data_IF_848498630487
#
_entry.id   IF_848498630487
#
_cell.length_a   1.000
_cell.length_b   1.000
_cell.length_c   1.000
_cell.angle_alpha   90.00
_cell.angle_beta   90.00
_cell.angle_gamma   90.00
#
_symmetry.space_group_name_H-M   'P 1'
#
loop_
_entity.id
_entity.type
_entity.pdbx_description
1 polymer ?
#
# COMPACT_ATOMS: atom_id res chain seq x y z
N UNK A 1 104.73 62.21 24.71
CA UNK A 1 104.16 62.93 25.97
C UNK A 1 102.69 62.49 25.65
N UNK A 2 101.91 61.56 26.41
CA UNK A 2 100.99 61.19 26.12
C UNK A 2 100.01 62.11 26.70
N UNK A 3 98.24 62.09 25.65
CA UNK A 3 97.30 62.86 26.55
C UNK A 3 96.02 61.77 26.11
N UNK A 4 95.18 61.56 27.01
CA UNK A 4 94.17 60.59 27.32
C UNK A 4 93.04 60.95 26.42
N UNK A 5 92.75 59.97 25.87
CA UNK A 5 91.00 60.09 25.66
C UNK A 5 90.10 60.60 26.79
N UNK A 6 89.78 61.81 26.32
CA UNK A 6 87.91 61.66 27.30
C UNK A 6 86.88 60.99 25.99
N UNK A 7 86.28 59.82 26.90
CA UNK A 7 85.07 59.96 26.17
C UNK A 7 83.88 60.67 25.67
N UNK A 8 83.59 60.78 24.61
CA UNK A 8 82.29 61.30 24.08
C UNK A 8 81.25 61.09 24.82
N UNK A 9 80.31 61.91 24.66
CA UNK A 9 79.13 62.05 25.54
C UNK A 9 77.92 61.54 24.65
N UNK A 10 77.62 60.59 24.28
CA UNK A 10 76.35 59.82 23.65
C UNK A 10 75.50 60.48 23.49
N UNK A 11 75.08 61.40 22.40
CA UNK A 11 73.87 62.07 22.69
C UNK A 11 72.86 60.94 21.80
N UNK A 12 72.06 61.02 22.72
CA UNK A 12 70.36 59.97 22.74
C UNK A 12 69.73 60.71 21.74
N UNK A 13 69.53 60.47 20.75
CA UNK A 13 68.71 61.01 20.04
C UNK A 13 66.99 59.80 19.29
N UNK A 14 66.49 60.26 20.13
CA UNK A 14 65.35 59.61 19.68
C UNK A 14 64.16 59.55 19.21
N UNK A 15 62.82 59.04 18.43
CA UNK A 15 62.40 59.55 17.45
C UNK A 15 60.84 60.31 18.67
N UNK A 16 60.76 62.35 18.61
CA UNK A 16 59.87 62.60 19.31
C UNK A 16 58.52 62.83 18.60
N UNK A 17 57.78 61.28 19.06
CA UNK A 17 56.24 61.40 18.87
C UNK A 17 55.47 61.63 20.03
N UNK A 18 54.35 62.41 19.81
CA UNK A 18 53.70 62.84 20.66
C UNK A 18 52.07 61.85 20.54
N UNK A 19 52.63 61.43 21.56
CA UNK A 19 51.59 60.19 22.34
C UNK A 19 50.67 60.56 23.05
N UNK A 20 48.97 60.93 22.23
CA UNK A 20 47.80 60.84 23.16
C UNK A 20 47.10 60.16 23.19
N UNK A 21 46.25 59.20 24.19
CA UNK A 21 45.61 58.73 23.89
C UNK A 21 44.12 58.96 23.80
N UNK A 22 43.43 58.86 23.34
CA UNK A 22 41.80 59.69 22.57
C UNK A 22 40.66 58.28 22.88
N UNK A 23 39.76 58.37 24.00
CA UNK A 23 38.44 57.49 23.92
C UNK A 23 37.09 58.37 23.34
N UNK A 24 36.95 58.36 22.04
CA UNK A 24 35.92 58.96 21.51
C UNK A 24 34.93 58.17 21.56
N UNK A 25 34.12 58.87 22.42
CA UNK A 25 32.57 58.02 22.68
C UNK A 25 32.01 57.70 21.44
N UNK A 26 31.18 56.60 21.10
CA UNK A 26 30.82 56.49 19.64
C UNK A 26 29.16 57.14 19.92
N UNK A 27 28.78 57.69 18.26
CA UNK A 27 27.47 58.24 18.82
C UNK A 27 26.21 57.96 19.55
N UNK A 28 25.46 58.39 19.90
CA UNK A 28 24.23 57.82 20.54
C UNK A 28 23.50 57.10 18.94
N UNK A 29 22.94 55.55 19.73
CA UNK A 29 22.66 54.56 18.83
C UNK A 29 21.09 54.83 18.03
N UNK A 30 20.00 55.96 18.86
CA UNK A 30 18.89 56.15 18.41
C UNK A 30 18.24 54.38 17.96
N UNK A 31 17.97 54.12 18.92
CA UNK A 31 17.12 52.54 18.59
C UNK A 31 16.06 52.89 18.38
N UNK A 32 14.83 52.03 17.60
CA UNK A 32 13.21 52.31 17.31
C UNK A 32 12.54 52.50 18.47
N UNK A 33 11.69 53.27 18.29
CA UNK A 33 10.94 53.22 20.02
C UNK A 33 9.65 52.25 19.61
N UNK A 34 9.39 51.69 20.79
CA UNK A 34 8.40 50.54 20.32
C UNK A 34 7.04 51.44 21.15
N UNK A 35 6.16 50.97 20.79
CA UNK A 35 4.64 51.57 20.98
C UNK A 35 4.80 50.71 22.07
N UNK A 36 3.36 51.20 22.82
CA UNK A 36 2.46 50.30 23.81
C UNK A 36 1.07 50.51 23.23
N UNK A 37 1.38 48.85 23.15
CA UNK A 37 -0.08 47.57 22.58
C UNK A 37 -1.32 48.33 23.54
N UNK A 38 -2.30 48.87 23.18
CA UNK A 38 -3.66 49.01 23.87
C UNK A 38 -3.48 47.29 24.32
N UNK A 39 -3.76 46.70 25.55
CA UNK A 39 -4.60 45.79 25.94
C UNK A 39 -6.19 45.94 26.84
N UNK A 40 -7.17 45.08 26.94
CA UNK A 40 -8.11 45.17 27.91
C UNK A 40 -7.19 44.91 29.46
N UNK A 41 -7.10 45.45 30.49
CA UNK A 41 -6.61 45.44 31.05
C UNK A 41 -7.98 44.96 32.42
N UNK A 42 -7.83 45.27 33.76
CA UNK A 42 -8.71 44.78 34.42
C UNK A 42 -10.00 45.87 34.62
N UNK A 43 -9.44 47.03 34.14
CA UNK A 43 -10.57 48.54 33.64
C UNK A 43 -11.62 47.96 32.74
N UNK A 44 -11.10 47.50 31.49
CA UNK A 44 -12.02 46.48 30.58
C UNK A 44 -13.03 45.54 31.38
N UNK A 45 -13.92 45.68 31.54
CA UNK A 45 -15.21 45.12 32.56
C UNK A 45 -15.26 43.67 31.82
N UNK A 46 -14.35 43.06 31.15
CA UNK A 46 -14.14 41.70 30.97
C UNK A 46 -14.09 40.50 31.58
N UNK A 47 -13.09 40.97 32.59
CA UNK A 47 -12.93 40.12 33.72
C UNK A 47 -13.57 40.58 34.81
N UNK A 48 -13.97 41.62 34.98
CA UNK A 48 -15.41 41.94 35.81
C UNK A 48 -16.48 41.82 36.15
N UNK A 49 -16.98 41.45 35.26
CA UNK A 49 -18.44 40.94 34.34
C UNK A 49 -18.16 39.90 35.60
N UNK A 50 -19.81 39.65 36.04
CA UNK A 50 -20.50 38.63 36.27
C UNK A 50 -20.57 37.44 35.37
N UNK A 51 -20.27 37.34 34.13
CA UNK A 51 -20.24 36.75 32.96
C UNK A 51 -19.48 35.50 32.92
N UNK A 52 -17.99 36.49 33.84
CA UNK A 52 -17.08 35.69 33.68
C UNK A 52 -16.93 34.60 34.65
N UNK A 53 -17.56 34.58 35.83
CA UNK A 53 -17.86 34.08 36.91
C UNK A 53 -18.84 32.88 36.82
N UNK A 54 -19.17 33.25 35.61
CA UNK A 54 -20.73 32.12 35.35
C UNK A 54 -20.14 30.66 35.18
N UNK A 55 -19.43 30.14 34.11
CA UNK A 55 -18.60 29.16 34.85
C UNK A 55 -18.23 28.33 35.68
N UNK A 56 -18.24 29.21 36.72
CA UNK A 56 -17.21 28.64 37.96
C UNK A 56 -18.39 28.48 39.12
N UNK A 57 -19.75 29.28 38.98
CA UNK A 57 -21.25 29.21 39.52
C UNK A 57 -21.80 27.84 39.29
N UNK A 58 -21.25 27.40 37.86
CA UNK A 58 -22.10 26.39 37.30
C UNK A 58 -21.66 24.84 37.16
N UNK A 59 -20.52 24.83 37.92
CA UNK A 59 -19.75 23.94 38.29
C UNK A 59 -19.82 23.76 39.99
N UNK A 60 -20.43 24.57 40.76
CA UNK A 60 -20.76 24.38 42.44
C UNK A 60 -21.77 23.24 42.74
N UNK A 61 -21.41 22.22 43.15
CA UNK A 61 -22.66 20.97 43.69
C UNK A 61 -24.17 21.68 44.02
N UNK A 62 -24.41 21.29 43.45
CA UNK A 62 -25.75 21.99 43.65
C UNK A 62 -26.21 21.36 44.93
N UNK A 63 -27.07 21.90 45.90
CA UNK A 63 -27.28 21.72 47.33
C UNK A 63 -28.64 21.15 47.26
N UNK A 64 -28.57 19.13 47.61
CA UNK A 64 -30.04 18.66 47.60
C UNK A 64 -30.58 18.35 48.75
N UNK A 65 -30.44 19.61 49.29
CA UNK A 65 -31.13 19.94 51.08
C UNK A 65 -32.37 20.54 50.94
N UNK A 66 -33.68 19.89 50.25
CA UNK A 66 -34.60 20.41 49.99
C UNK A 66 -35.06 20.85 51.21
N UNK A 67 -35.31 20.47 52.27
CA UNK A 67 -35.93 20.72 53.30
C UNK A 67 -35.55 20.41 54.92
N UNK A 68 -36.01 20.15 55.86
CA UNK A 68 -34.95 20.08 56.97
C UNK A 68 -35.64 18.42 57.00
N UNK A 69 -36.56 17.96 56.44
CA UNK A 69 -36.68 16.41 56.91
C UNK A 69 -36.20 15.54 55.02
N UNK A 70 -35.25 16.43 54.55
CA UNK A 70 -34.98 15.68 53.06
C UNK A 70 -36.45 15.45 51.69
N UNK A 71 -36.95 16.24 52.62
CA UNK A 71 -38.30 16.29 51.58
C UNK A 71 -39.20 15.14 51.77
N UNK A 72 -38.78 14.11 52.92
CA UNK A 72 -39.10 13.11 53.85
C UNK A 72 -40.34 13.38 54.96
N UNK A 73 -41.96 14.14 54.89
CA UNK A 73 -42.03 14.64 55.87
C UNK A 73 -42.12 13.81 57.03
N UNK A 74 -41.77 13.62 58.01
CA UNK A 74 -42.09 12.44 59.31
C UNK A 74 -42.94 13.18 60.31
N UNK A 75 -44.66 13.02 59.81
CA UNK A 75 -45.94 13.49 60.10
C UNK A 75 -47.08 12.48 60.06
N UNK A 76 -47.16 12.33 61.85
CA UNK A 76 -48.42 11.35 62.36
C UNK A 76 -49.51 11.39 62.11
N UNK A 77 -50.14 12.82 61.97
CA UNK A 77 -51.42 13.51 61.79
C UNK A 77 -51.84 12.68 60.23
N UNK A 78 -52.93 12.14 60.33
CA UNK A 78 -54.10 11.45 59.32
C UNK A 78 -53.46 9.86 59.36
N UNK A 79 -52.62 9.12 60.46
CA UNK A 79 -52.17 7.92 60.14
C UNK A 79 -53.25 7.16 61.03
N UNK A 80 -54.33 5.99 60.83
CA UNK A 80 -55.31 5.30 61.55
C UNK A 80 -54.33 4.78 62.96
N UNK A 81 -55.19 4.48 64.25
CA UNK A 81 -54.88 4.06 64.94
C UNK A 81 -53.72 4.73 65.92
N UNK A 82 -52.87 5.59 65.32
CA UNK A 82 -51.69 5.82 65.77
C UNK A 82 -51.49 7.05 67.57
N UNK A 83 -52.19 7.77 67.23
CA UNK A 83 -53.24 8.55 68.33
C UNK A 83 -53.72 7.19 69.76
N UNK A 84 -54.38 6.32 69.09
CA UNK A 84 -55.01 5.88 69.94
C UNK A 84 -54.04 4.05 71.02
N UNK A 85 -52.71 4.16 70.60
CA UNK A 85 -51.57 3.36 70.89
C UNK A 85 -51.21 2.08 69.52
N UNK A 86 -51.96 2.40 68.73
CA UNK A 86 -52.14 0.86 67.69
C UNK A 86 -50.93 1.46 66.53
N UNK A 87 -49.89 1.25 66.92
CA UNK A 87 -48.68 2.00 66.01
C UNK A 87 -48.49 0.70 64.69
N UNK A 88 -49.56 -0.36 64.43
CA UNK A 88 -49.38 -1.55 63.35
C UNK A 88 -49.29 -0.56 61.89
N UNK A 89 -49.80 0.84 61.64
CA UNK A 89 -50.11 1.22 60.05
C UNK A 89 -48.32 1.53 59.83
N UNK A 90 -47.74 1.85 60.58
CA UNK A 90 -46.07 2.67 60.58
C UNK A 90 -45.08 1.28 60.66
N UNK A 91 -45.44 0.53 61.51
CA UNK A 91 -44.57 -0.94 61.74
C UNK A 91 -44.31 -1.40 60.37
N UNK A 92 -43.31 -2.16 60.12
CA UNK A 92 -42.93 -2.91 59.03
C UNK A 92 -44.02 -4.06 59.07
N UNK A 93 -45.00 -4.95 57.58
CA UNK A 93 -45.47 -5.64 58.24
C UNK A 93 -44.75 -7.00 57.58
N UNK A 94 -45.37 -7.81 58.41
CA UNK A 94 -44.68 -9.27 59.03
C UNK A 94 -44.99 -9.98 57.73
N UNK A 95 -44.12 -10.54 57.15
CA UNK A 95 -43.98 -11.09 55.65
C UNK A 95 -43.34 -11.44 54.77
N UNK A 96 -42.67 -12.36 53.94
CA UNK A 96 -42.19 -12.28 52.44
C UNK A 96 -42.73 -10.96 51.50
N UNK A 97 -41.97 -10.48 50.92
CA UNK A 97 -42.45 -8.98 50.77
C UNK A 97 -41.80 -9.18 49.14
N UNK A 98 -43.00 -8.76 47.97
CA UNK A 98 -42.80 -9.40 46.52
C UNK A 98 -42.62 -7.47 46.32
N UNK A 99 -41.09 -7.50 46.26
CA UNK A 99 -39.83 -6.05 45.79
C UNK A 99 -40.87 -6.14 44.12
N UNK A 100 -40.50 -4.55 44.16
CA UNK A 100 -41.05 -4.22 42.38
C UNK A 100 -39.61 -4.10 41.83
N UNK A 101 -39.59 -4.52 40.22
CA UNK A 101 -38.26 -4.72 39.85
C UNK A 101 -37.76 -2.82 39.83
N UNK A 102 -38.17 -2.55 39.91
CA UNK A 102 -37.77 -1.13 39.62
C UNK A 102 -37.11 -1.07 41.57
N UNK A 103 -37.66 -1.48 42.20
CA UNK A 103 -37.07 -0.72 43.84
C UNK A 103 -35.78 -2.07 43.87
N UNK A 104 -35.56 -3.23 43.20
CA UNK A 104 -34.42 -3.81 43.32
C UNK A 104 -33.38 -3.23 42.99
N UNK A 105 -32.59 -2.32 41.97
CA UNK A 105 -32.05 -1.37 42.06
C UNK A 105 -31.51 -0.43 43.17
N UNK A 106 -32.41 0.30 44.04
CA UNK A 106 -32.38 0.77 44.92
C UNK A 106 -31.59 -0.03 45.79
N UNK A 107 -32.25 -1.20 46.10
CA UNK A 107 -32.09 -1.76 47.53
C UNK A 107 -30.22 -2.67 47.12
N UNK A 108 -29.61 -1.97 46.16
CA UNK A 108 -28.26 -2.62 45.54
C UNK A 108 -27.17 -1.98 46.95
N UNK A 109 -26.80 -2.82 47.75
CA UNK A 109 -25.66 -2.56 49.02
C UNK A 109 -24.33 -1.41 48.01
N UNK A 110 -23.72 -0.45 48.96
CA UNK A 110 -22.90 0.33 47.88
C UNK A 110 -21.36 -0.01 47.62
N UNK A 111 -21.38 -1.10 48.28
CA UNK A 111 -20.30 -1.97 47.29
C UNK A 111 -20.63 -3.04 46.25
N UNK A 112 -22.07 -3.00 45.75
CA UNK A 112 -22.35 -3.47 44.45
C UNK A 112 -22.48 -1.96 43.86
N UNK A 113 -22.34 -1.10 43.66
CA UNK A 113 -22.68 0.66 43.53
C UNK A 113 -20.76 0.48 42.93
N UNK A 114 -20.65 -0.25 41.62
CA UNK A 114 -19.21 0.51 41.33
C UNK A 114 -18.99 -0.82 40.59
N UNK A 115 -18.35 -0.46 39.38
CA UNK A 115 -18.16 -1.27 37.55
C UNK A 115 -17.37 -2.62 38.45
N UNK A 116 -17.92 -3.83 38.76
CA UNK A 116 -17.28 -4.79 38.84
C UNK A 116 -16.76 -6.06 37.64
N UNK A 117 -15.59 -4.79 36.94
CA UNK A 117 -14.95 -5.51 35.63
C UNK A 117 -13.83 -4.75 34.92
N UNK A 118 -12.75 -4.50 36.32
CA UNK A 118 -11.45 -3.86 35.61
C UNK A 118 -10.77 -4.58 35.26
N UNK A 119 -11.46 -6.35 35.30
CA UNK A 119 -11.00 -7.39 35.00
C UNK A 119 -10.82 -7.84 32.90
N UNK A 120 -11.58 -7.18 32.71
CA UNK A 120 -11.65 -7.01 31.69
C UNK A 120 -11.29 -6.12 30.25
N UNK A 121 -10.74 -4.75 30.96
CA UNK A 121 -9.78 -3.80 30.57
C UNK A 121 -9.37 -4.36 29.43
N UNK A 122 -9.66 -4.47 28.00
CA UNK A 122 -8.08 -4.79 27.44
C UNK A 122 -7.15 -3.79 27.39
N UNK A 123 -6.13 -4.15 28.12
CA UNK A 123 -5.01 -3.68 28.63
C UNK A 123 -3.85 -3.69 27.26
N UNK A 124 -3.38 -2.95 26.40
CA UNK A 124 -2.94 -3.13 25.16
C UNK A 124 -1.22 -4.03 25.67
N UNK A 125 -0.93 -3.61 26.68
CA UNK A 125 0.69 -3.83 27.09
C UNK A 125 0.14 -5.51 27.80
N UNK A 126 -0.80 -5.65 28.15
CA UNK A 126 -1.00 -7.36 28.93
C UNK A 126 -1.71 -8.08 27.55
N UNK A 127 -0.27 -8.81 27.51
CA UNK A 127 -0.60 -9.99 26.84
C UNK A 127 -0.91 -11.07 27.72
N UNK A 128 -2.05 -11.53 27.04
CA UNK A 128 -2.27 -13.45 28.10
C UNK A 128 -1.06 -14.09 27.95
N UNK A 129 -1.14 -14.87 29.20
CA UNK A 129 0.34 -15.32 29.25
C UNK A 129 0.10 -17.41 28.06
N UNK A 130 0.97 -17.17 27.69
CA UNK A 130 1.26 -18.87 26.97
C UNK A 130 1.24 -20.05 28.02
N UNK A 131 0.26 -20.89 28.17
CA UNK A 131 1.22 -22.19 28.62
C UNK A 131 1.48 -22.84 27.56
N UNK A 132 2.79 -23.55 28.12
CA UNK A 132 3.72 -24.37 27.08
C UNK A 132 3.26 -25.55 26.72
N UNK A 133 2.19 -25.56 25.45
CA UNK A 133 1.87 -26.78 25.06
C UNK A 133 3.44 -27.12 23.91
N UNK A 134 3.25 -28.83 24.28
CA UNK A 134 3.94 -29.80 23.33
C UNK A 134 3.80 -29.46 22.03
N UNK A 135 3.34 -28.82 21.39
CA UNK A 135 3.51 -28.56 19.79
C UNK A 135 3.83 -27.11 19.74
N UNK A 136 5.25 -26.57 19.75
CA UNK A 136 5.55 -26.39 19.13
C UNK A 136 5.98 -26.25 17.48
N UNK A 137 6.21 -26.24 16.12
CA UNK A 137 6.98 -26.37 14.92
C UNK A 137 8.15 -26.88 14.81
N UNK A 138 8.11 -28.18 15.21
CA UNK A 138 9.50 -28.82 15.48
C UNK A 138 8.84 -29.76 14.02
N UNK A 139 9.80 -29.37 12.79
CA UNK A 139 10.37 -30.21 12.02
C UNK A 139 11.39 -31.02 12.32
N UNK A 140 11.04 -32.02 13.04
CA UNK A 140 12.00 -33.11 13.64
C UNK A 140 11.31 -34.08 12.22
N UNK A 141 12.00 -34.03 11.25
CA UNK A 141 12.43 -35.49 10.11
C UNK A 141 13.24 -36.40 10.83
N UNK A 142 13.01 -37.00 12.11
CA UNK A 142 13.48 -37.68 12.78
C UNK A 142 13.59 -39.00 11.54
N UNK A 143 14.86 -39.17 11.24
CA UNK A 143 15.26 -39.98 10.49
C UNK A 143 15.43 -41.68 11.44
N UNK A 144 14.51 -42.02 12.09
CA UNK A 144 14.62 -43.30 13.28
C UNK A 144 15.01 -44.45 11.94
N UNK A 145 15.72 -45.19 12.50
CA UNK A 145 15.87 -46.73 11.72
C UNK A 145 14.89 -47.44 11.68
N UNK A 146 14.22 -47.76 13.12
CA UNK A 146 12.68 -48.17 12.67
C UNK A 146 11.39 -47.47 11.51
N UNK A 147 11.61 -46.55 11.10
CA UNK A 147 10.40 -45.94 10.27
C UNK A 147 11.14 -46.56 8.83
N UNK A 148 12.52 -46.25 8.55
CA UNK A 148 13.31 -47.12 7.63
C UNK A 148 12.73 -48.95 7.23
N UNK A 149 12.88 -49.29 8.16
CA UNK A 149 12.08 -51.01 8.45
C UNK A 149 10.35 -51.35 7.60
N UNK A 150 9.55 -50.16 7.95
CA UNK A 150 8.62 -50.40 7.29
C UNK A 150 7.71 -50.01 6.64
N UNK A 151 9.30 -48.94 5.45
CA UNK A 151 9.31 -48.95 4.33
C UNK A 151 9.37 -49.86 3.19
N UNK A 152 10.31 -51.15 3.78
CA UNK A 152 10.43 -51.77 3.22
C UNK A 152 9.83 -53.04 2.77
N UNK A 153 8.99 -53.14 3.70
CA UNK A 153 8.37 -54.39 3.71
C UNK A 153 7.30 -54.55 3.60
N UNK A 154 6.54 -53.43 2.65
CA UNK A 154 5.35 -53.43 1.57
C UNK A 154 5.22 -54.23 0.38
N UNK A 155 4.87 -55.45 0.19
CA UNK A 155 4.91 -55.88 -1.00
C UNK A 155 4.26 -55.15 -2.38
N UNK A 156 2.70 -54.16 -1.89
CA UNK A 156 1.84 -53.14 -2.93
C UNK A 156 2.85 -52.03 -3.36
N UNK A 157 3.90 -51.65 -2.80
CA UNK A 157 4.63 -50.63 -3.41
C UNK A 157 5.63 -50.68 -4.61
N UNK A 158 6.25 -51.98 -4.47
CA UNK A 158 6.73 -52.18 -5.47
C UNK A 158 6.17 -52.02 -7.31
N UNK A 159 5.84 -50.57 -7.41
CA UNK A 159 5.76 -49.74 -8.62
C UNK A 159 6.68 -49.68 -9.58
N UNK A 160 7.28 -50.10 -10.86
CA UNK A 160 8.11 -50.08 -11.50
C UNK A 160 8.49 -48.62 -11.44
N UNK A 161 9.55 -47.90 -10.93
CA UNK A 161 9.36 -46.47 -11.07
C UNK A 161 10.28 -45.77 -12.19
N UNK A 162 9.12 -45.48 -13.07
CA UNK A 162 9.61 -44.93 -13.87
C UNK A 162 10.20 -43.70 -13.24
N UNK A 163 10.96 -43.28 -14.11
CA UNK A 163 12.37 -42.13 -13.51
C UNK A 163 11.34 -40.67 -13.66
N UNK A 164 11.44 -40.40 -12.31
CA UNK A 164 10.60 -39.50 -11.58
C UNK A 164 10.90 -38.23 -12.73
N UNK A 165 11.94 -37.84 -13.35
CA UNK A 165 12.43 -37.40 -13.95
C UNK A 165 12.38 -37.44 -15.23
N UNK A 166 11.76 -38.13 -15.71
CA UNK A 166 11.70 -38.12 -17.41
C UNK A 166 10.23 -37.01 -17.89
N UNK A 167 11.05 -36.64 -19.20
CA UNK A 167 10.13 -35.30 -18.98
C UNK A 167 9.12 -36.10 -19.77
N UNK A 168 8.29 -37.09 -20.26
CA UNK A 168 7.27 -37.77 -20.72
C UNK A 168 6.46 -37.85 -19.49
N UNK A 169 7.17 -38.71 -18.76
CA UNK A 169 7.04 -38.33 -16.63
C UNK A 169 6.05 -37.40 -15.95
N UNK A 170 6.37 -36.42 -16.41
CA UNK A 170 6.18 -35.13 -16.08
C UNK A 170 5.52 -34.19 -16.45
N UNK A 171 5.44 -34.34 -18.06
CA UNK A 171 4.22 -33.88 -19.00
C UNK A 171 2.84 -34.52 -18.66
N UNK A 172 3.08 -36.32 -18.51
CA UNK A 172 1.42 -36.54 -18.21
C UNK A 172 1.15 -36.33 -16.98
N UNK A 173 2.29 -35.99 -15.90
CA UNK A 173 1.44 -35.45 -14.55
C UNK A 173 0.99 -34.55 -14.22
N UNK A 174 1.26 -33.32 -15.27
CA UNK A 174 1.33 -31.70 -15.56
C UNK A 174 -0.49 -32.15 -15.84
N UNK A 175 -0.22 -32.86 -17.09
CA UNK A 175 -1.83 -33.04 -18.05
C UNK A 175 -2.95 -33.66 -16.89
N UNK A 176 -2.20 -34.94 -16.18
CA UNK A 176 -3.31 -35.12 -15.02
C UNK A 176 -3.53 -33.95 -14.20
N UNK A 177 -3.05 -33.04 -13.25
CA UNK A 177 -3.69 -32.07 -12.66
C UNK A 177 -4.74 -31.11 -13.36
N UNK A 178 -4.34 -31.05 -14.93
CA UNK A 178 -5.65 -30.40 -15.79
C UNK A 178 -7.18 -31.77 -15.70
N UNK A 179 -6.49 -32.50 -16.31
CA UNK A 179 -7.70 -33.65 -15.95
C UNK A 179 -8.35 -33.72 -14.68
N UNK A 180 -7.98 -33.69 -13.87
CA UNK A 180 -8.49 -33.52 -12.47
C UNK A 180 -9.45 -32.57 -12.48
N UNK A 181 -8.97 -31.20 -13.05
CA UNK A 181 -9.47 -29.84 -12.89
C UNK A 181 -11.34 -30.07 -13.59
N UNK A 182 -10.80 -30.23 -14.75
CA UNK A 182 -11.96 -30.14 -16.25
C UNK A 182 -11.62 -31.66 -16.82
N UNK A 183 -12.35 -32.80 -16.06
CA UNK A 183 -12.45 -33.94 -16.82
C UNK A 183 -13.29 -33.73 -17.79
N UNK A 184 -13.82 -33.14 -18.76
CA UNK A 184 -14.57 -33.03 -19.89
C UNK A 184 -14.08 -33.19 -20.86
N UNK A 185 -12.68 -32.21 -20.80
CA UNK A 185 -11.89 -31.72 -21.72
C UNK A 185 -10.71 -32.64 -21.96
N UNK A 186 -10.63 -33.84 -20.87
CA UNK A 186 -9.46 -34.73 -20.75
C UNK A 186 -9.19 -36.02 -22.14
N UNK A 187 -8.05 -35.16 -22.77
CA UNK A 187 -7.40 -36.04 -24.00
C UNK A 187 -7.52 -37.77 -23.88
N UNK A 188 -8.42 -38.64 -24.75
CA UNK A 188 -8.85 -39.92 -24.29
C UNK A 188 -7.93 -41.01 -25.82
N UNK A 189 -7.29 -40.27 -26.51
CA UNK A 189 -6.44 -40.77 -27.72
C UNK A 189 -5.42 -41.36 -27.57
N UNK A 190 -4.67 -41.81 -28.34
CA UNK A 190 -3.00 -41.95 -28.72
C UNK A 190 -1.85 -41.39 -28.19
N UNK A 191 -0.97 -41.31 -27.82
CA UNK A 191 0.11 -40.66 -27.61
C UNK A 191 0.44 -39.78 -28.71
N UNK A 192 0.33 -38.52 -29.21
CA UNK A 192 1.36 -37.90 -31.17
C UNK A 192 2.01 -37.09 -30.00
N UNK A 193 2.96 -36.20 -31.01
CA UNK A 193 3.74 -35.29 -30.80
C UNK A 193 3.25 -34.40 -30.09
N UNK A 194 1.94 -33.73 -30.43
CA UNK A 194 1.44 -32.29 -30.19
C UNK A 194 0.03 -33.04 -28.89
N UNK A 195 -0.28 -34.24 -28.54
CA UNK A 195 -1.25 -34.31 -27.58
C UNK A 195 -0.98 -35.45 -26.77
N UNK A 196 -0.69 -35.32 -25.66
CA UNK A 196 -0.23 -36.37 -24.82
C UNK A 196 -1.43 -37.09 -23.56
N UNK A 197 -2.10 -38.27 -23.70
CA UNK A 197 -2.66 -38.81 -22.56
C UNK A 197 -2.00 -37.94 -21.42
N UNK A 198 -3.05 -37.82 -20.10
CA UNK A 198 -2.20 -37.37 -18.64
C UNK A 198 -2.56 -38.95 -17.88
N UNK A 199 -1.37 -38.61 -17.10
CA UNK A 199 -2.09 -40.11 -16.29
C UNK A 199 -3.22 -40.20 -15.55
N UNK A 200 -3.11 -41.79 -15.34
CA UNK A 200 -4.52 -41.79 -14.53
C UNK A 200 -5.03 -41.02 -13.54
N UNK A 201 -5.55 -40.17 -12.97
CA UNK A 201 -6.03 -39.87 -11.84
C UNK A 201 -6.02 -41.06 -10.54
N UNK A 202 -5.76 -41.37 -9.32
CA UNK A 202 -6.36 -41.93 -8.35
C UNK A 202 -7.54 -41.54 -7.93
N UNK A 203 -8.58 -42.42 -6.65
CA UNK A 203 -9.44 -42.39 -6.52
C UNK A 203 -9.65 -40.71 -5.04
N UNK A 204 -8.14 -41.04 -4.56
CA UNK A 204 -7.72 -40.61 -3.59
C UNK A 204 -7.85 -38.59 -4.29
N UNK A 205 -7.23 -38.35 -5.30
CA UNK A 205 -7.30 -37.01 -6.00
C UNK A 205 -8.69 -36.31 -6.23
N UNK A 206 -9.50 -37.53 -7.12
CA UNK A 206 -10.82 -37.30 -7.11
C UNK A 206 -11.47 -36.88 -6.19
N UNK A 207 -11.30 -37.53 -4.96
CA UNK A 207 -11.97 -37.67 -3.59
C UNK A 207 -11.69 -36.11 -3.27
N UNK A 208 -10.35 -35.88 -3.40
CA UNK A 208 -9.54 -34.50 -2.57
C UNK A 208 -10.27 -33.41 -3.48
N UNK A 209 -10.54 -33.52 -4.66
CA UNK A 209 -10.67 -32.50 -5.75
C UNK A 209 -12.73 -32.10 -5.03
N UNK A 210 -13.03 -33.16 -4.86
CA UNK A 210 -14.94 -33.23 -4.76
C UNK A 210 -15.09 -32.38 -3.05
N UNK A 211 -13.92 -32.88 -2.20
CA UNK A 211 -13.87 -32.23 -1.32
C UNK A 211 -12.80 -31.55 -0.36
N UNK A 212 -12.75 -30.46 -1.09
CA UNK A 212 -11.36 -30.31 -0.83
C UNK A 212 -11.22 -29.81 0.71
N UNK A 213 -10.26 -30.13 1.68
CA UNK A 213 -9.72 -29.58 2.98
C UNK A 213 -8.45 -29.16 2.94
N UNK A 214 -8.10 -28.26 4.03
CA UNK A 214 -7.40 -27.42 4.00
C UNK A 214 -6.11 -28.37 4.79
N UNK A 215 -4.84 -28.12 4.17
CA UNK A 215 -3.72 -29.72 4.51
C UNK A 215 -3.30 -28.94 6.20
N UNK A 216 -3.26 -28.42 6.49
CA UNK A 216 -3.01 -28.43 8.12
C UNK A 216 -4.10 -27.98 9.23
N UNK A 217 -5.33 -27.13 8.42
CA UNK A 217 -6.59 -27.27 9.16
C UNK A 217 -7.61 -27.51 8.87
N UNK A 218 -8.22 -28.67 8.71
CA UNK A 218 -9.16 -29.27 8.48
C UNK A 218 -10.61 -28.96 8.74
N UNK A 219 -10.67 -28.00 10.04
CA UNK A 219 -11.91 -27.21 10.32
C UNK A 219 -11.98 -25.94 8.85
N UNK A 220 -11.14 -25.53 8.40
CA UNK A 220 -11.87 -24.84 7.08
C UNK A 220 -12.42 -25.24 5.95
N UNK A 221 -13.80 -24.25 5.57
CA UNK A 221 -14.19 -24.82 4.40
C UNK A 221 -13.40 -24.05 2.99
N UNK A 222 -13.57 -24.31 1.91
CA UNK A 222 -13.39 -23.85 0.32
C UNK A 222 -14.53 -22.63 0.39
N UNK A 223 -14.90 -21.62 0.54
CA UNK A 223 -15.72 -20.55 0.11
C UNK A 223 -15.77 -20.32 -1.40
N UNK A 224 -14.98 -20.45 -2.12
CA UNK A 224 -14.79 -19.65 -3.36
C UNK A 224 -13.70 -20.18 -4.00
N UNK A 225 -13.62 -20.43 -5.41
CA UNK A 225 -12.16 -21.27 -6.06
C UNK A 225 -12.69 -20.33 -8.05
N UNK A 226 -11.21 -19.85 -8.00
CA UNK A 226 -10.97 -19.23 -9.21
C UNK A 226 -10.25 -19.81 -10.55
N UNK A 227 -10.74 -20.26 -11.32
CA UNK A 227 -9.57 -21.06 -12.27
C UNK A 227 -8.45 -20.08 -12.76
N UNK A 228 -7.32 -20.51 -12.69
CA UNK A 228 -6.03 -19.62 -13.12
C UNK A 228 -6.31 -19.19 -15.00
N UNK A 229 -6.47 -17.88 -15.07
CA UNK A 229 -6.70 -17.85 -17.04
C UNK A 229 -5.43 -16.89 -17.70
N UNK A 230 -5.50 -17.24 -18.72
CA UNK A 230 -4.17 -16.00 -19.24
C UNK A 230 -4.95 -15.07 -19.68
N UNK A 231 -4.76 -13.52 -19.77
CA UNK A 231 -5.41 -12.51 -20.47
C UNK A 231 -4.89 -12.28 -21.81
N UNK A 232 -4.95 -12.65 -22.51
CA UNK A 232 -4.36 -12.18 -23.78
C UNK A 232 -4.31 -11.47 -24.45
N UNK A 233 -5.88 -11.02 -24.38
CA UNK A 233 -6.31 -9.48 -24.84
C UNK A 233 -6.09 -8.16 -24.32
N UNK A 234 -5.78 -8.23 -22.97
CA UNK A 234 -5.00 -7.17 -22.41
C UNK A 234 -3.03 -7.24 -22.30
N UNK A 235 -2.20 -7.98 -23.11
CA UNK A 235 -1.06 -8.12 -23.49
C UNK A 235 -0.66 -6.53 -24.02
N UNK A 236 0.24 -5.61 -23.49
CA UNK A 236 0.74 -4.59 -24.26
C UNK A 236 1.19 -4.97 -25.13
N UNK A 237 1.88 -3.92 -26.09
CA UNK A 237 2.63 -4.09 -27.02
C UNK A 237 3.89 -4.37 -26.84
N UNK A 238 4.70 -4.47 -25.70
CA UNK A 238 5.75 -5.16 -25.39
C UNK A 238 5.58 -6.18 -25.02
N UNK A 239 4.45 -7.07 -24.64
CA UNK A 239 3.88 -8.17 -24.31
C UNK A 239 3.98 -8.47 -22.53
N UNK A 240 4.58 -7.46 -21.58
CA UNK A 240 4.49 -7.75 -20.57
C UNK A 240 4.72 -6.39 -19.75
N UNK A 241 4.44 -6.62 -18.92
CA UNK A 241 4.01 -5.32 -17.28
C UNK A 241 5.37 -4.66 -16.63
N UNK A 242 5.36 -3.71 -16.50
CA UNK A 242 6.42 -3.32 -15.30
C UNK A 242 5.72 -2.99 -14.03
N UNK A 243 6.89 -3.56 -13.06
CA UNK A 243 6.63 -2.94 -11.74
C UNK A 243 7.42 -1.76 -10.81
N UNK A 244 6.88 -0.76 -11.07
CA UNK A 244 7.48 0.46 -10.57
C UNK A 244 7.41 0.20 -8.76
N UNK A 245 8.07 0.66 -7.95
CA UNK A 245 8.68 0.61 -6.99
C UNK A 245 8.85 2.40 -6.14
N UNK A 246 7.85 3.23 -5.60
CA UNK A 246 8.61 4.46 -5.11
C UNK A 246 9.10 3.86 -3.84
N UNK A 247 10.48 4.46 -3.42
CA UNK A 247 11.17 4.41 -1.94
C UNK A 247 9.87 4.72 -0.79
N UNK A 248 9.79 6.36 -1.40
CA UNK A 248 8.80 6.92 -0.90
C UNK A 248 7.39 7.31 -1.08
N UNK A 249 6.67 7.84 -0.87
CA UNK A 249 5.04 8.42 -1.14
C UNK A 249 5.56 9.45 -2.19
N UNK A 250 5.08 9.35 -3.98
CA UNK A 250 5.19 10.66 -4.52
C UNK A 250 4.74 11.84 -4.23
N UNK A 251 3.19 11.80 -3.39
CA UNK A 251 2.43 12.79 -3.33
C UNK A 251 2.58 12.85 -1.64
N UNK A 252 2.44 14.51 -1.52
CA UNK A 252 2.17 14.94 0.41
C UNK A 252 1.77 13.91 0.67
N UNK A 253 1.81 14.06 2.01
CA UNK A 253 1.00 12.77 3.33
C UNK A 253 -0.35 13.60 3.08
N UNK A 254 -1.44 12.88 2.67
CA UNK A 254 -2.71 13.26 2.87
C UNK A 254 -2.95 12.01 4.19
N UNK A 255 -4.05 12.43 4.75
CA UNK A 255 -4.41 11.11 5.04
C UNK A 255 -4.92 10.02 5.09
N UNK A 256 -5.09 9.93 3.53
CA UNK A 256 -5.28 8.71 2.31
C UNK A 256 -4.54 8.88 1.56
N UNK A 257 -4.81 7.59 0.55
CA UNK A 257 -4.29 6.90 -1.05
C UNK A 257 -5.00 8.26 -1.33
N UNK A 258 -4.23 8.38 -2.18
CA UNK A 258 -4.34 9.44 -3.76
C UNK A 258 -4.73 8.94 -4.81
N UNK A 259 -5.89 8.62 -5.50
CA UNK A 259 -6.24 8.06 -6.12
C UNK A 259 -5.93 8.54 -7.68
N UNK A 260 -5.18 10.06 -7.52
CA UNK A 260 -4.12 10.07 -8.70
C UNK A 260 -2.95 9.49 -9.24
N UNK A 261 -2.57 8.94 -8.34
CA UNK A 261 -1.61 7.50 -8.56
C UNK A 261 -2.08 6.67 -9.21
N UNK A 262 -3.56 6.30 -9.74
CA UNK A 262 -3.73 5.32 -10.40
C UNK A 262 -3.73 5.32 -11.81
N UNK A 263 -3.81 6.64 -12.45
CA UNK A 263 -4.00 7.21 -13.61
C UNK A 263 -2.44 7.81 -14.14
N UNK A 264 -1.57 7.99 -13.37
CA UNK A 264 -0.41 9.15 -13.80
C UNK A 264 0.50 8.38 -14.34
N UNK A 265 1.38 9.03 -15.25
CA UNK A 265 2.01 8.49 -16.28
C UNK A 265 3.60 8.26 -15.94
N UNK A 266 4.28 7.73 -15.80
CA UNK A 266 5.72 7.37 -15.76
C UNK A 266 6.25 7.23 -17.14
N UNK A 267 7.13 8.39 -17.47
CA UNK A 267 7.50 8.70 -18.81
C UNK A 267 9.11 8.11 -18.49
N UNK A 268 9.62 6.99 -19.33
CA UNK A 268 11.17 7.07 -19.20
C UNK A 268 11.63 8.50 -20.19
N UNK A 269 12.83 8.76 -19.06
CA UNK A 269 14.05 9.91 -19.73
C UNK A 269 15.06 9.11 -20.82
N UNK A 270 15.63 9.85 -21.86
CA UNK A 270 16.15 9.30 -22.54
C UNK A 270 17.80 10.10 -22.08
N UNK A 271 18.85 9.27 -21.60
CA UNK A 271 20.03 9.88 -21.30
C UNK A 271 21.32 8.83 -21.77
N UNK A 272 21.32 9.67 -23.28
CA UNK A 272 22.46 9.15 -23.98
C UNK A 272 23.45 8.68 -23.00
N UNK A 273 24.45 9.33 -21.91
CA UNK A 273 25.15 8.74 -21.00
C UNK A 273 25.15 7.51 -20.16
N UNK A 274 23.80 7.55 -19.89
CA UNK A 274 23.07 6.55 -19.25
C UNK A 274 23.29 4.85 -20.24
N UNK A 275 22.81 5.44 -21.54
CA UNK A 275 23.12 4.37 -22.56
C UNK A 275 24.12 3.78 -23.06
N UNK A 276 25.27 4.61 -23.35
CA UNK A 276 26.31 4.59 -23.45
C UNK A 276 27.29 3.34 -22.19
N UNK A 277 27.14 4.11 -20.79
CA UNK A 277 27.76 3.04 -19.82
C UNK A 277 27.15 1.66 -19.86
N UNK A 278 25.72 1.60 -20.27
CA UNK A 278 24.76 0.26 -20.44
C UNK A 278 25.62 -0.29 -21.17
N UNK A 279 25.95 -0.05 -22.80
CA UNK A 279 26.29 -0.58 -23.93
C UNK A 279 27.58 -1.19 -23.30
N UNK A 280 28.53 -0.67 -22.60
CA UNK A 280 29.95 -0.86 -22.44
C UNK A 280 29.42 -2.15 -21.25
N UNK A 281 28.98 -1.88 -20.34
CA UNK A 281 28.61 -2.95 -19.41
C UNK A 281 28.00 -4.20 -20.08
N UNK A 282 28.06 -4.25 -20.98
CA UNK A 282 26.76 -5.69 -21.64
C UNK A 282 27.70 -5.86 -22.92
N UNK A 283 28.55 -4.89 -23.67
CA UNK A 283 29.64 -5.79 -24.42
C UNK A 283 30.71 -6.25 -23.40
N UNK A 284 31.00 -6.10 -22.40
CA UNK A 284 32.14 -6.54 -21.27
C UNK A 284 31.48 -7.84 -20.99
N UNK A 285 29.91 -7.56 -20.43
CA UNK A 285 29.35 -8.98 -20.33
C UNK A 285 29.66 -10.29 -21.10
N UNK A 286 29.21 -10.13 -22.75
CA UNK A 286 29.11 -10.69 -23.43
C UNK A 286 30.24 -11.25 -23.57
N UNK A 287 31.46 -10.35 -23.91
CA UNK A 287 32.72 -11.06 -23.75
C UNK A 287 33.33 -11.78 -22.79
N UNK A 288 32.88 -11.74 -21.35
CA UNK A 288 33.43 -12.54 -20.22
C UNK A 288 33.19 -13.76 -19.93
N UNK A 289 31.60 -14.22 -21.12
CA UNK A 289 31.15 -15.76 -21.12
C UNK A 289 30.41 -15.97 -19.87
N UNK A 290 30.37 -14.52 -18.64
CA UNK A 290 30.35 -15.09 -17.42
C UNK A 290 28.60 -15.58 -17.18
N UNK A 291 28.72 -16.57 -16.09
CA UNK A 291 27.09 -17.12 -15.40
C UNK A 291 26.46 -16.06 -15.00
N UNK A 292 26.78 -14.75 -14.94
CA UNK A 292 26.00 -13.77 -14.40
C UNK A 292 25.19 -13.24 -14.99
N UNK A 293 23.76 -12.99 -14.31
CA UNK A 293 22.71 -12.08 -15.05
C UNK A 293 23.06 -11.24 -16.15
N UNK A 294 22.41 -10.81 -17.21
CA UNK A 294 23.04 -9.59 -18.23
C UNK A 294 22.58 -8.34 -17.69
N UNK A 295 23.28 -7.57 -17.53
CA UNK A 295 22.80 -6.00 -17.16
C UNK A 295 21.74 -5.72 -17.94
N UNK A 296 21.37 -5.02 -16.78
CA UNK A 296 19.72 -4.08 -16.75
C UNK A 296 19.96 -2.83 -17.73
N UNK A 297 19.16 -2.33 -18.23
CA UNK A 297 19.43 -0.77 -18.52
C UNK A 297 19.04 -0.27 -17.13
N UNK A 298 19.81 1.18 -16.57
CA UNK A 298 19.20 1.74 -15.82
C UNK A 298 18.61 3.73 -16.40
N UNK A 299 17.77 3.48 -16.05
CA UNK A 299 17.08 4.52 -16.74
C UNK A 299 16.32 6.04 -15.82
N UNK A 300 16.17 6.93 -15.93
CA UNK A 300 15.71 7.93 -15.62
C UNK A 300 14.42 8.30 -15.80
N UNK A 301 13.51 8.74 -15.04
CA UNK A 301 12.03 8.82 -15.11
C UNK A 301 11.53 9.93 -14.92
N UNK A 302 10.73 10.73 -15.61
CA UNK A 302 9.90 11.75 -15.44
C UNK A 302 8.04 11.34 -14.92
N UNK A 303 7.89 11.42 -14.13
CA UNK A 303 6.58 11.37 -13.08
C UNK A 303 5.56 12.51 -13.35
N UNK A 304 4.37 12.13 -14.07
CA UNK A 304 2.87 12.93 -14.37
C UNK A 304 1.83 12.62 -13.59
N UNK A 305 1.38 13.31 -13.05
CA UNK A 305 0.00 13.42 -12.46
C UNK A 305 -1.18 13.80 -12.93
N UNK A 306 -2.43 13.31 -12.66
CA UNK A 306 -3.20 14.22 -13.48
C UNK A 306 -3.93 15.50 -12.47
N UNK A 307 -3.89 17.13 -13.10
CA UNK A 307 -3.81 18.40 -12.85
C UNK A 307 -4.83 18.07 -11.16
N UNK A 308 -6.16 17.65 -11.89
CA UNK A 308 -7.30 17.16 -10.71
C UNK A 308 -7.07 15.91 -10.18
N UNK A 309 -7.91 16.06 -9.19
CA UNK A 309 -8.23 14.56 -8.35
C UNK A 309 -9.76 14.03 -8.76
N UNK A 310 -10.46 14.95 -9.08
CA UNK A 310 -12.08 14.42 -9.91
C UNK A 310 -11.79 13.99 -11.56
N UNK A 311 -10.85 14.35 -12.04
CA UNK A 311 -10.52 13.77 -13.58
C UNK A 311 -9.89 12.04 -13.28
N UNK A 312 -9.41 11.70 -12.26
CA UNK A 312 -9.67 10.47 -12.37
C UNK A 312 -10.51 9.20 -12.21
N UNK A 313 -11.48 10.02 -12.31
CA UNK A 313 -13.29 8.87 -12.06
C UNK A 313 -12.95 8.76 -14.27
N UNK A 314 -13.20 9.70 -14.20
CA UNK A 314 -13.08 10.15 -16.18
C UNK A 314 -12.50 9.62 -16.75
N UNK A 315 -10.96 9.52 -16.91
CA UNK A 315 -9.80 8.86 -16.97
C UNK A 315 -9.91 7.55 -16.47
N UNK A 316 -10.29 6.61 -15.75
CA UNK A 316 -10.49 5.49 -15.44
C UNK A 316 -11.66 4.79 -16.53
N UNK A 317 -12.80 5.68 -16.39
CA UNK A 317 -14.27 4.77 -17.40
C UNK A 317 -13.59 5.46 -18.83
N UNK A 318 -12.77 6.34 -19.06
CA UNK A 318 -12.13 6.08 -20.47
C UNK A 318 -11.28 5.47 -20.66
N UNK A 319 -11.00 4.84 -19.80
CA UNK A 319 -10.00 3.35 -20.40
C UNK A 319 -10.28 2.11 -19.89
N UNK A 320 -11.25 2.29 -19.75
CA UNK A 320 -12.10 0.93 -19.09
C UNK A 320 -12.51 0.24 -20.34
N UNK A 321 -12.73 -0.37 -21.42
CA UNK A 321 -13.34 -1.13 -22.47
C UNK A 321 -14.30 -2.31 -22.19
N UNK A 322 -14.76 -1.90 -21.01
CA UNK A 322 -15.93 -2.52 -20.61
C UNK A 322 -16.74 -1.38 -20.27
N UNK A 323 -16.50 -0.15 -20.19
CA UNK A 323 -17.87 0.61 -19.53
C UNK A 323 -18.15 1.11 -21.47
N UNK A 324 -19.39 1.10 -21.66
CA UNK A 324 -20.40 1.16 -22.92
C UNK A 324 -20.21 2.94 -23.33
N UNK A 325 -19.39 3.63 -22.16
CA UNK A 325 -19.50 5.20 -22.54
C UNK A 325 -17.98 5.46 -22.46
N UNK A 326 -17.32 4.58 -22.84
CA UNK A 326 -15.37 4.75 -22.85
C UNK A 326 -15.11 5.45 -24.33
N UNK A 327 -16.08 5.39 -25.10
CA UNK A 327 -15.92 6.01 -26.28
C UNK A 327 -16.32 7.75 -26.22
N UNK A 328 -17.53 8.25 -25.31
CA UNK A 328 -18.00 9.22 -24.91
C UNK A 328 -16.81 10.73 -24.85
N UNK A 329 -16.64 11.98 -25.56
CA UNK A 329 -15.99 12.44 -25.67
C UNK A 329 -16.22 13.64 -24.50
N UNK A 330 -17.21 13.97 -24.06
CA UNK A 330 -17.59 13.97 -22.36
C UNK A 330 -16.71 13.78 -21.52
N UNK A 331 -16.01 12.31 -21.24
CA UNK A 331 -15.48 11.96 -20.16
C UNK A 331 -13.88 13.00 -20.02
N UNK A 332 -13.59 13.81 -21.33
CA UNK A 332 -12.33 14.65 -21.28
C UNK A 332 -12.82 16.11 -20.38
N UNK A 333 -12.17 16.12 -19.12
CA UNK A 333 -12.27 17.26 -18.41
C UNK A 333 -11.65 18.36 -19.00
N UNK A 334 -10.82 18.54 -20.02
CA UNK A 334 -10.31 19.90 -20.20
C UNK A 334 -10.21 19.98 -21.79
N UNK A 335 -10.37 21.17 -22.05
CA UNK A 335 -10.14 21.52 -23.48
C UNK A 335 -9.02 22.22 -23.89
N UNK A 336 -8.10 21.87 -25.09
CA UNK A 336 -6.86 21.66 -25.81
C UNK A 336 -7.34 23.03 -26.19
N UNK A 337 -5.57 23.97 -26.75
CA UNK A 337 -5.73 25.05 -27.61
C UNK A 337 -6.14 24.85 -28.60
N UNK A 338 -6.43 23.62 -29.20
CA UNK A 338 -7.28 23.38 -30.83
C UNK A 338 -8.42 23.15 -30.61
N UNK A 339 -9.46 23.49 -29.98
CA UNK A 339 -10.45 23.12 -29.59
C UNK A 339 -10.83 21.22 -29.01
N UNK A 340 -9.89 20.70 -28.95
CA UNK A 340 -9.98 19.39 -29.14
C UNK A 340 -9.45 18.52 -27.50
N UNK A 341 -10.78 18.13 -26.91
CA UNK A 341 -10.96 17.87 -24.99
C UNK A 341 -10.19 16.56 -25.33
N UNK A 342 -9.22 16.96 -23.73
CA UNK A 342 -8.02 15.83 -23.44
C UNK A 342 -8.34 15.91 -21.41
N UNK A 343 -7.51 15.44 -21.28
CA UNK A 343 -6.59 15.10 -19.69
C UNK A 343 -5.38 16.10 -19.61
N UNK A 344 -5.41 17.09 -18.40
CA UNK A 344 -4.16 17.49 -18.55
C UNK A 344 -3.75 16.44 -16.98
N UNK A 345 -1.88 16.86 -17.66
CA UNK A 345 -0.80 16.28 -16.56
C UNK A 345 0.03 17.06 -16.53
N UNK A 346 0.02 17.33 -14.61
CA UNK A 346 1.24 18.09 -14.18
C UNK A 346 2.21 17.07 -14.09
N UNK A 347 3.93 17.48 -13.73
CA UNK A 347 5.05 17.10 -14.17
C UNK A 347 5.00 17.42 -12.29
N UNK A 348 5.36 15.97 -11.73
CA UNK A 348 5.86 15.86 -10.08
C UNK A 348 7.29 16.15 -10.05
N UNK A 349 8.11 14.92 -10.49
CA UNK A 349 9.33 15.53 -10.45
C UNK A 349 10.40 14.64 -11.27
N UNK A 350 11.23 14.01 -11.26
CA UNK A 350 11.98 12.74 -11.87
C UNK A 350 12.41 11.68 -10.74
N UNK A 351 12.55 10.39 -11.46
CA UNK A 351 13.39 9.78 -10.37
C UNK A 351 14.38 8.88 -11.08
N UNK A 352 14.81 8.55 -10.11
CA UNK A 352 16.24 7.70 -10.98
C UNK A 352 16.27 6.25 -10.70
N UNK A 353 16.50 4.93 -11.29
CA UNK A 353 16.43 4.01 -10.81
C UNK A 353 17.40 3.47 -9.67
N UNK A 354 17.07 3.25 -8.82
CA UNK A 354 17.80 2.52 -7.68
C UNK A 354 18.24 0.95 -7.69
N UNK A 355 17.08 0.32 -7.39
CA UNK A 355 17.49 -1.26 -8.05
C UNK A 355 16.41 -1.50 -8.97
N UNK A 356 16.97 -2.54 -9.84
CA UNK A 356 16.09 -3.41 -10.66
C UNK A 356 16.17 -4.77 -10.28
N UNK A 357 15.01 -5.58 -10.87
CA UNK A 357 15.38 -7.13 -11.05
C UNK A 357 14.42 -7.42 -11.76
N UNK A 358 15.03 -8.54 -12.68
CA UNK A 358 13.93 -9.33 -13.66
C UNK A 358 14.79 -9.95 -14.47
N UNK A 359 13.91 -10.57 -15.43
CA UNK A 359 14.61 -11.35 -16.78
C UNK A 359 14.03 -11.03 -18.22
N UNK A 360 14.82 -10.32 -18.27
CA UNK A 360 14.31 -9.59 -19.99
C UNK A 360 14.01 -11.33 -21.08
N UNK A 361 14.31 -12.25 -20.78
CA UNK A 361 14.19 -13.22 -21.79
C UNK A 361 13.07 -14.21 -21.33
N UNK A 362 12.07 -13.83 -19.95
CA UNK A 362 11.73 -14.80 -19.25
C UNK A 362 10.68 -13.73 -18.28
N UNK A 363 9.53 -13.53 -19.15
CA UNK A 363 9.00 -12.73 -18.50
C UNK A 363 7.48 -13.16 -17.26
N UNK A 364 7.87 -15.08 -16.91
CA UNK A 364 7.29 -15.28 -15.80
C UNK A 364 7.87 -16.40 -14.45
N UNK A 365 8.91 -15.61 -15.02
CA UNK A 365 10.21 -15.91 -13.71
C UNK A 365 10.42 -15.79 -12.30
N UNK A 366 9.86 -14.41 -12.20
CA UNK A 366 10.76 -13.79 -11.28
C UNK A 366 8.95 -13.01 -10.53
N UNK A 367 8.03 -12.57 -11.09
CA UNK A 367 6.79 -11.82 -10.95
C UNK A 367 5.93 -12.02 -12.23
N UNK A 368 4.74 -12.09 -11.74
CA UNK A 368 3.54 -12.09 -12.06
C UNK A 368 2.41 -11.71 -11.37
N UNK A 369 1.38 -10.74 -11.97
CA UNK A 369 0.21 -9.97 -11.32
C UNK A 369 -1.11 -11.04 -11.35
N UNK A 370 -1.87 -10.83 -10.85
CA UNK A 370 -3.14 -11.62 -10.23
C UNK A 370 -3.88 -10.72 -10.39
N UNK A 371 -5.30 -10.80 -10.69
CA UNK A 371 -6.59 -10.06 -10.75
C UNK A 371 -7.22 -11.17 -10.53
N UNK A 372 -8.19 -10.61 -9.96
CA UNK A 372 -9.72 -12.08 -9.62
C UNK A 372 -10.99 -11.15 -10.35
N UNK A 373 -11.35 -11.52 -11.45
CA UNK A 373 -12.96 -11.44 -11.64
C UNK A 373 -13.94 -12.26 -11.57
N UNK A 374 -14.56 -11.84 -10.82
CA UNK A 374 -15.95 -12.35 -10.48
C UNK A 374 -17.06 -11.62 -11.14
N UNK A 375 -17.97 -12.00 -12.39
CA UNK A 375 -18.79 -11.57 -13.03
C UNK A 375 -19.95 -10.85 -12.50
N UNK A 376 -20.31 -11.62 -11.08
CA UNK A 376 -21.42 -11.87 -10.18
C UNK A 376 -20.88 -11.04 -8.58
N UNK A 377 -20.04 -10.66 -8.45
CA UNK A 377 -19.54 -10.18 -7.38
C UNK A 377 -19.14 -8.53 -7.41
N UNK A 378 -18.74 -8.16 -9.12
CA UNK A 378 -18.53 -6.76 -9.86
C UNK A 378 -19.41 -5.55 -8.85
N UNK A 379 -19.47 -4.89 -7.50
CA UNK A 379 -19.97 -4.09 -7.06
C UNK A 379 -19.45 -2.72 -7.67
N UNK A 380 -20.81 -2.44 -8.59
CA UNK A 380 -20.20 -0.94 -9.25
C UNK A 380 -20.29 -1.03 -10.28
N UNK A 381 -20.95 -2.12 -11.06
CA UNK A 381 -21.37 -2.29 -12.85
C UNK A 381 -21.94 -1.17 -13.40
N UNK A 382 -21.68 0.02 -13.77
CA UNK A 382 -21.95 0.61 -14.59
C UNK A 382 -23.42 -0.08 -15.54
N UNK A 383 -24.75 0.50 -15.41
CA UNK A 383 -25.74 -0.48 -16.15
C UNK A 383 -25.36 -0.67 -17.71
N UNK A 384 -25.20 -1.59 -17.90
CA UNK A 384 -24.71 -1.83 -19.64
C UNK A 384 -22.95 -2.22 -19.97
N UNK A 385 -22.71 -2.47 -18.56
CA UNK A 385 -21.26 -3.01 -18.74
C UNK A 385 -21.21 -4.02 -19.53
N UNK A 386 -20.11 -4.49 -20.39
CA UNK A 386 -19.87 -5.53 -20.88
C UNK A 386 -18.96 -6.64 -20.89
N UNK A 387 -19.55 -8.15 -20.25
CA UNK A 387 -18.81 -8.91 -19.46
C UNK A 387 -17.39 -10.05 -20.68
N UNK A 388 -16.54 -8.95 -20.76
CA UNK A 388 -15.58 -9.69 -21.45
C UNK A 388 -14.86 -11.12 -21.01
N UNK A 389 -14.88 -11.19 -19.81
CA UNK A 389 -13.52 -12.41 -18.79
C UNK A 389 -14.83 -12.48 -18.21
N UNK A 390 -15.15 -14.18 -18.37
CA UNK A 390 -15.55 -15.47 -17.33
C UNK A 390 -14.86 -15.20 -15.88
N UNK A 391 -15.39 -15.89 -15.25
CA UNK A 391 -15.34 -16.03 -13.79
C UNK A 391 -13.50 -16.31 -13.94
N UNK A 392 -12.56 -16.16 -13.13
CA UNK A 392 -11.29 -15.98 -13.13
C UNK A 392 -10.15 -15.28 -12.49
N UNK A 393 -8.78 -15.86 -11.98
CA UNK A 393 -7.76 -15.20 -11.59
C UNK A 393 -6.93 -15.29 -12.75
N UNK A 394 -7.00 -13.79 -13.71
CA UNK A 394 -6.48 -13.45 -14.55
C UNK A 394 -4.94 -12.83 -14.23
N UNK A 395 -3.85 -14.02 -15.11
CA UNK A 395 -2.31 -13.49 -14.63
C UNK A 395 -1.90 -12.78 -15.80
N UNK A 396 -1.01 -11.97 -15.80
CA UNK A 396 -0.06 -11.01 -16.18
C UNK A 396 1.01 -11.17 -16.24
N UNK A 397 1.68 -10.72 -17.01
CA UNK A 397 3.50 -11.16 -17.24
C UNK A 397 4.02 -9.95 -16.55
N UNK A 398 4.61 -10.09 -15.42
CA UNK A 398 5.42 -8.62 -15.34
C UNK A 398 7.43 -9.01 -15.50
N UNK A 399 7.23 -8.08 -16.17
CA UNK A 399 9.10 -8.45 -16.95
C UNK A 399 10.14 -8.15 -15.95
N UNK A 400 9.85 -7.03 -15.23
CA UNK A 400 10.19 -6.01 -14.21
C UNK A 400 10.09 -5.13 -13.21
N UNK A 401 10.92 -5.32 -12.15
CA UNK A 401 10.73 -4.56 -10.87
C UNK A 401 11.57 -3.39 -10.62
N UNK A 402 11.13 -2.29 -10.94
CA UNK A 402 12.27 -1.50 -10.74
C UNK A 402 12.01 -0.46 -9.37
N UNK A 403 12.96 -0.32 -8.44
CA UNK A 403 12.54 0.60 -6.82
C UNK A 403 12.65 1.80 -7.37
N UNK A 404 12.18 3.00 -7.35
CA UNK A 404 11.96 4.66 -8.03
C UNK A 404 12.74 5.36 -6.52
N UNK A 405 13.91 6.30 -6.14
CA UNK A 405 13.92 7.23 -5.96
C UNK A 405 14.09 8.47 -6.38
N UNK A 406 13.46 9.78 -5.81
CA UNK A 406 13.69 10.98 -6.35
C UNK A 406 15.11 11.19 -6.50
N UNK A 407 15.05 11.84 -7.74
CA UNK A 407 16.75 11.73 -8.22
C UNK A 407 17.19 13.48 -7.57
N UNK A 408 17.89 13.21 -6.89
CA UNK A 408 18.98 14.60 -6.27
C UNK A 408 19.15 15.57 -7.22
N UNK A 409 18.88 16.81 -7.02
CA UNK A 409 19.64 17.93 -8.05
C UNK A 409 20.89 18.25 -6.89
N UNK A 410 22.12 17.14 -7.16
CA UNK A 410 23.32 17.47 -6.81
C UNK A 410 23.57 18.55 -7.65
N UNK A 411 23.73 19.82 -7.06
CA UNK A 411 24.31 21.24 -7.66
C UNK A 411 25.04 20.88 -8.42
N UNK A 412 25.10 20.36 -10.19
CA UNK A 412 25.90 21.09 -11.36
C UNK A 412 25.60 22.84 -11.56
N UNK A 413 26.52 23.56 -10.70
CA UNK A 413 26.86 24.67 -10.93
C UNK A 413 28.10 24.68 -11.39
N UNK A 414 28.36 24.69 -12.63
CA UNK A 414 29.15 24.68 -13.40
C UNK A 414 29.76 24.57 -15.22
N UNK A 415 29.08 23.38 -15.29
CA UNK A 415 29.82 22.80 -16.78
C UNK A 415 28.37 21.94 -17.48
N UNK A 416 27.56 22.01 -17.03
CA UNK A 416 26.40 21.77 -18.59
C UNK A 416 25.85 22.67 -18.86
N UNK A 417 26.01 23.76 -19.55
CA UNK A 417 25.34 24.92 -20.66
C UNK A 417 24.46 24.57 -21.78
N UNK A 418 24.83 22.56 -21.97
CA UNK A 418 25.20 21.90 -23.25
C UNK A 418 23.92 20.95 -23.07
N UNK A 419 23.21 21.37 -22.75
CA UNK A 419 21.73 20.50 -23.12
C UNK A 419 20.52 21.49 -22.13
N UNK A 420 19.82 22.22 -23.00
CA UNK A 420 18.50 22.57 -22.70
C UNK A 420 17.52 21.23 -22.50
N UNK A 421 17.39 20.63 -21.23
CA UNK A 421 17.19 19.52 -21.36
C UNK A 421 15.65 20.05 -21.46
N UNK A 422 14.49 19.72 -22.35
CA UNK A 422 13.37 20.34 -23.10
C UNK A 422 12.47 19.94 -21.70
N UNK A 423 12.49 20.72 -20.74
CA UNK A 423 11.60 19.85 -19.70
C UNK A 423 10.44 19.91 -19.84
N UNK A 424 9.60 19.02 -19.51
CA UNK A 424 8.19 18.88 -19.95
C UNK A 424 7.76 18.98 -18.75
N UNK A 425 6.65 20.30 -18.35
CA UNK A 425 6.16 21.23 -17.30
C UNK A 425 4.49 20.51 -17.07
N UNK A 426 4.07 20.08 -18.28
CA UNK A 426 2.68 19.79 -18.55
C UNK A 426 2.81 18.53 -19.76
N UNK A 427 1.93 17.96 -19.52
CA UNK A 427 1.17 16.74 -20.81
C UNK A 427 -0.31 16.93 -20.92
N UNK A 428 -0.62 17.17 -22.26
CA UNK A 428 -1.70 17.21 -22.66
C UNK A 428 -2.11 15.45 -23.18
N UNK A 429 -3.12 15.00 -23.05
CA UNK A 429 -3.16 13.46 -23.27
C UNK A 429 -4.26 13.34 -23.82
N UNK A 430 -4.70 12.31 -24.87
CA UNK A 430 -5.75 12.07 -25.23
C UNK A 430 -6.11 10.63 -25.52
N UNK A 431 -6.66 10.32 -25.53
CA UNK A 431 -7.11 8.29 -25.58
C UNK A 431 -7.08 7.87 -27.16
N UNK A 432 -6.48 7.57 -27.61
CA UNK A 432 -6.87 7.28 -28.94
C UNK A 432 -6.85 5.17 -28.95
N UNK A 433 -7.62 4.98 -30.35
CA UNK A 433 -7.43 3.58 -31.07
C UNK A 433 -6.03 3.12 -31.48
N UNK A 434 -5.79 1.65 -30.86
CA UNK A 434 -4.72 1.26 -31.02
C UNK A 434 -4.74 1.50 -32.92
N UNK A 435 -3.40 2.13 -33.31
CA UNK A 435 -2.81 1.67 -34.93
C UNK A 435 -2.75 0.35 -35.40
N UNK A 436 -2.64 0.53 -36.84
CA UNK A 436 -3.00 -0.80 -37.56
C UNK A 436 -1.42 -1.57 -37.39
N UNK A 437 0.01 -0.85 -37.05
CA UNK A 437 1.47 -1.39 -36.78
C UNK A 437 1.06 -1.50 -35.91
N UNK A 438 0.68 -1.09 -34.36
CA UNK A 438 0.58 -1.42 -33.37
C UNK A 438 0.04 -2.84 -32.98
N UNK A 439 -1.19 -2.77 -33.80
CA UNK A 439 -2.40 -4.35 -33.69
C UNK A 439 -1.38 -5.34 -34.44
N UNK A 440 -0.57 -5.11 -35.39
CA UNK A 440 0.17 -6.10 -35.82
C UNK A 440 1.31 -6.60 -34.80
N UNK A 441 1.99 -5.66 -34.24
CA UNK A 441 3.09 -5.70 -33.14
C UNK A 441 2.40 -6.96 -32.00
N UNK A 442 0.97 -6.07 -31.30
CA UNK A 442 0.68 -6.83 -30.76
C UNK A 442 0.45 -8.43 -30.87
N UNK A 443 -0.40 -8.33 -32.09
CA UNK A 443 -0.98 -9.93 -32.63
C UNK A 443 0.56 -10.58 -32.94
N UNK A 444 1.56 -10.15 -32.95
CA UNK A 444 3.32 -10.91 -33.24
C UNK A 444 3.12 -11.79 -32.05
N UNK A 445 3.41 -10.52 -31.06
CA UNK A 445 3.91 -10.87 -29.10
C UNK A 445 3.06 -12.07 -29.07
N UNK A 446 1.53 -11.62 -29.19
CA UNK A 446 0.92 -12.84 -28.52
C UNK A 446 0.75 -13.87 -29.09
N UNK A 447 1.03 -14.27 -30.81
CA UNK A 447 1.60 -15.52 -31.14
C UNK A 447 2.81 -16.35 -30.67
N UNK A 448 3.63 -15.63 -30.23
CA UNK A 448 4.56 -15.89 -29.49
C UNK A 448 4.12 -16.87 -28.20
N UNK A 449 2.82 -16.43 -27.36
CA UNK A 449 2.59 -16.98 -26.11
C UNK A 449 1.39 -17.86 -27.31
N UNK A 450 0.50 -17.99 -27.48
CA UNK A 450 -0.38 -19.21 -27.91
C UNK A 450 0.37 -19.07 -29.32
N UNK A 451 0.87 -20.31 -29.73
CA UNK A 451 0.71 -20.13 -31.25
C UNK A 451 -0.31 -20.58 -32.02
N UNK A 452 -1.31 -20.74 -31.55
CA UNK A 452 -2.99 -21.13 -32.33
C UNK A 452 -3.25 -19.41 -32.51
N UNK A 453 -3.02 -18.53 -32.39
CA UNK A 453 -3.16 -17.05 -32.71
C UNK A 453 -1.98 -16.35 -33.64
N UNK A 454 -1.48 -17.52 -34.07
CA UNK A 454 -0.73 -17.30 -35.65
C UNK A 454 -1.04 -17.30 -36.99
N UNK A 455 -2.96 -17.95 -36.75
CA UNK A 455 -3.84 -18.43 -37.62
C UNK A 455 -4.68 -16.76 -38.25
N UNK A 456 -4.32 -15.70 -37.27
CA UNK A 456 -5.15 -14.52 -36.93
C UNK A 456 -4.29 -13.03 -37.79
N UNK A 457 -2.69 -13.87 -38.15
CA UNK A 457 -1.77 -12.75 -39.05
C UNK A 457 -2.35 -12.45 -40.25
N UNK A 458 -2.44 -11.54 -40.77
CA UNK A 458 -2.71 -11.32 -42.29
C UNK A 458 -1.52 -11.99 -42.94
N UNK A 459 -1.82 -12.58 -43.97
CA UNK A 459 -1.14 -13.18 -44.86
C UNK A 459 0.26 -12.33 -45.35
N UNK A 460 1.15 -12.87 -44.94
CA UNK A 460 2.18 -11.82 -44.90
C UNK A 460 2.17 -11.77 -47.08
N UNK A 461 1.52 -10.27 -47.36
CA UNK A 461 1.81 -10.13 -48.74
C UNK A 461 2.98 -10.39 -49.41
N UNK A 462 3.28 -11.66 -50.06
CA UNK A 462 4.75 -11.70 -50.90
C UNK A 462 5.18 -10.84 -51.86
N UNK A 463 5.63 -9.35 -51.35
CA UNK A 463 6.53 -8.42 -51.88
C UNK A 463 6.87 -9.03 -52.87
N UNK A 464 7.20 -9.26 -53.97
CA UNK A 464 7.95 -9.68 -54.98
C UNK A 464 9.16 -8.74 -55.25
N UNK A 465 10.23 -9.54 -55.17
CA UNK A 465 11.26 -8.95 -55.91
C UNK A 465 11.99 -10.06 -56.37
#
# INVERSE_FOLDING_TARGET
MASSRQSGQVVHQDYIARVRYDNSLPPPSLPPKFLDIPGTGLAGADYTSAGYASRMAKEQPLNIEADAELGMPIDLVGIPGVFDGDERAILARPGPIKLHPADKELLKPLGALGKGAAIAGSVSFLRRTEYTSSQGPQQFTSSTSKDLLRLRNDPKRRKTSMNKDDPINIIRNVIKGFDIAYPRDAYKGEDSTTNIQGAKPSEADAKAWTNPQHPSKPSLQLLDSYPVLPDLDALPSTACFMLAKFITNPLASSRGYDHRLDAAILRQKNDEQAYARWNHRNEEWKQSSSTKPQPIPEDDYEYFVPLEATSVRSIKRKLDVNDPEHDDDELYTDDGPDGRRLFKYSRLRTYETYQQSGDPASFYDDHVALALHDPDETVGAVPGMTQRLQKGAYFYPIMQRTSLRPKRNVGQMAFSQAADDEKIDELDVTVADVDEALREAILEKRAVIDPSAKADLPAAVEAAA
#
